data_IF_775374916577
#
_entry.id   IF_775374916577
#
_cell.length_a   1.000
_cell.length_b   1.000
_cell.length_c   1.000
_cell.angle_alpha   90.00
_cell.angle_beta   90.00
_cell.angle_gamma   90.00
#
_symmetry.space_group_name_H-M   'P 1'
#
loop_
_entity.id
_entity.type
_entity.pdbx_description
1 polymer ?
#
# COMPACT_ATOMS: atom_id res chain seq x y z
N UNK A 1 36.47 10.89 -36.84
CA UNK A 1 34.96 10.27 -37.56
C UNK A 1 34.38 9.04 -36.79
N UNK A 2 35.51 7.99 -36.79
CA UNK A 2 34.65 6.51 -36.61
C UNK A 2 34.20 6.91 -34.75
N UNK A 3 35.64 7.39 -34.41
CA UNK A 3 35.07 7.12 -32.52
C UNK A 3 33.69 8.38 -32.28
N UNK A 4 33.09 9.02 -33.20
CA UNK A 4 32.00 9.76 -32.48
C UNK A 4 30.81 8.64 -33.11
N UNK A 5 31.09 7.86 -34.02
CA UNK A 5 29.86 6.91 -34.40
C UNK A 5 29.76 5.98 -33.25
N UNK A 6 30.79 5.57 -32.78
CA UNK A 6 30.67 3.92 -31.56
C UNK A 6 30.44 4.85 -30.47
N UNK A 7 30.55 5.73 -30.35
CA UNK A 7 29.54 6.63 -29.13
C UNK A 7 28.37 6.67 -28.84
N UNK A 8 28.01 7.41 -30.12
CA UNK A 8 26.40 7.63 -30.64
C UNK A 8 25.73 6.28 -30.51
N UNK A 9 26.52 5.27 -31.35
CA UNK A 9 25.58 3.69 -31.23
C UNK A 9 25.34 3.14 -29.59
N UNK A 10 26.43 3.58 -28.61
CA UNK A 10 26.45 2.79 -27.13
C UNK A 10 25.11 4.03 -26.52
N UNK A 11 25.34 4.61 -26.71
CA UNK A 11 24.35 5.70 -25.99
C UNK A 11 23.11 5.43 -26.72
N UNK A 12 22.85 4.82 -28.05
CA UNK A 12 21.34 4.72 -28.17
C UNK A 12 21.02 3.29 -28.19
N UNK A 13 21.73 2.05 -27.70
CA UNK A 13 21.41 1.28 -26.88
C UNK A 13 21.21 1.05 -25.43
N UNK A 14 21.42 1.76 -24.87
CA UNK A 14 21.98 2.11 -23.59
C UNK A 14 20.11 2.71 -23.21
N UNK A 15 20.00 3.46 -23.71
CA UNK A 15 18.64 4.43 -23.82
C UNK A 15 17.53 3.40 -24.31
N UNK A 16 17.44 2.86 -25.25
CA UNK A 16 16.81 1.71 -25.88
C UNK A 16 16.25 0.55 -24.71
N UNK A 17 17.09 -0.13 -24.08
CA UNK A 17 17.43 -0.95 -23.04
C UNK A 17 16.82 -0.30 -21.97
N UNK A 18 17.57 1.52 -21.42
CA UNK A 18 16.38 1.60 -20.70
C UNK A 18 15.05 2.06 -20.80
N UNK A 19 14.47 2.17 -22.24
CA UNK A 19 12.80 2.57 -22.65
C UNK A 19 12.36 0.87 -21.80
N UNK A 20 13.16 0.26 -23.00
CA UNK A 20 12.68 -1.56 -22.84
C UNK A 20 12.05 -2.23 -21.31
N UNK A 21 12.94 -1.32 -20.98
CA UNK A 21 13.25 -1.99 -19.10
C UNK A 21 11.73 -0.80 -18.33
N UNK A 22 11.67 0.34 -18.73
CA UNK A 22 10.76 1.45 -18.17
C UNK A 22 9.33 0.53 -18.93
N UNK A 23 9.23 0.24 -19.35
CA UNK A 23 8.04 -0.20 -20.24
C UNK A 23 7.67 -1.33 -19.47
N UNK A 24 8.60 -2.44 -19.06
CA UNK A 24 8.61 -3.17 -18.86
C UNK A 24 7.85 -3.04 -17.04
N UNK A 25 8.17 -1.93 -16.20
CA UNK A 25 7.69 -1.48 -14.97
C UNK A 25 9.26 -1.54 -14.24
N UNK A 26 10.09 -1.86 -15.00
CA UNK A 26 12.08 -1.58 -14.20
C UNK A 26 12.34 -0.20 -13.67
N UNK A 27 13.19 0.05 -13.08
CA UNK A 27 13.09 0.61 -12.55
C UNK A 27 14.47 1.41 -13.33
N UNK A 28 14.66 2.95 -14.55
CA UNK A 28 15.65 2.96 -15.34
C UNK A 28 16.82 3.93 -14.61
N UNK A 29 18.00 3.14 -14.06
CA UNK A 29 18.75 4.12 -13.19
C UNK A 29 19.19 5.43 -14.11
N UNK A 30 19.13 5.36 -15.29
CA UNK A 30 19.06 6.87 -16.06
C UNK A 30 18.33 7.62 -16.19
N UNK A 31 17.20 7.73 -15.22
CA UNK A 31 16.18 8.52 -15.94
C UNK A 31 16.40 9.50 -15.27
N UNK A 32 16.33 11.23 -16.58
CA UNK A 32 15.92 12.30 -15.21
C UNK A 32 15.39 12.50 -14.83
N UNK A 33 14.21 12.15 -14.76
CA UNK A 33 12.61 12.84 -14.91
C UNK A 33 12.41 12.23 -13.34
N UNK A 34 12.82 10.76 -13.28
CA UNK A 34 12.25 9.79 -12.24
C UNK A 34 12.88 9.80 -11.09
N UNK A 35 12.95 9.44 -9.72
CA UNK A 35 13.58 9.46 -8.95
C UNK A 35 14.99 8.96 -8.98
N UNK A 36 16.10 9.75 -9.05
CA UNK A 36 17.13 8.48 -9.45
C UNK A 36 18.01 8.09 -7.82
N UNK A 37 17.87 6.81 -7.40
CA UNK A 37 18.25 6.40 -6.33
C UNK A 37 19.29 5.63 -6.44
N UNK A 38 20.73 5.61 -5.96
CA UNK A 38 21.95 4.62 -5.70
C UNK A 38 21.28 3.30 -5.82
N UNK A 39 21.97 2.16 -6.78
CA UNK A 39 21.87 1.05 -6.89
C UNK A 39 21.39 0.05 -5.45
N UNK A 40 22.55 0.67 -4.28
CA UNK A 40 22.97 0.13 -3.69
C UNK A 40 21.35 0.69 -2.41
N UNK A 41 20.96 1.74 -2.48
CA UNK A 41 20.00 2.44 -1.67
C UNK A 41 18.73 1.58 -2.32
N UNK A 42 18.55 1.69 -3.88
CA UNK A 42 17.60 0.36 -4.22
C UNK A 42 16.99 -1.11 -3.77
N UNK A 43 18.66 -1.35 -3.38
CA UNK A 43 18.83 -2.67 -3.10
C UNK A 43 18.09 -2.86 -1.90
N UNK A 44 18.22 -2.13 -0.83
CA UNK A 44 18.18 -2.02 0.56
C UNK A 44 16.40 -1.53 0.65
N UNK A 45 15.76 -0.86 -0.17
CA UNK A 45 14.25 0.01 -0.29
C UNK A 45 13.82 -1.42 -1.16
N UNK A 46 14.29 -2.10 -1.77
CA UNK A 46 13.50 -3.09 -2.84
C UNK A 46 12.03 -3.47 -1.95
N UNK A 47 12.13 -3.97 -0.83
CA UNK A 47 10.84 -4.51 0.05
C UNK A 47 9.57 -3.29 0.24
N UNK A 48 10.58 -2.30 0.75
CA UNK A 48 9.42 -0.90 1.12
C UNK A 48 9.06 -0.27 0.04
N UNK A 49 9.97 -0.27 -1.04
CA UNK A 49 8.83 0.42 -2.46
C UNK A 49 7.76 -0.91 -2.52
N UNK A 50 7.56 -2.26 -2.61
CA UNK A 50 6.56 -2.60 -3.09
C UNK A 50 5.33 -2.33 -1.88
N UNK A 51 6.27 -2.25 -0.25
CA UNK A 51 5.40 -1.93 0.84
C UNK A 51 4.91 -0.25 0.34
N UNK A 52 5.44 0.25 0.09
CA UNK A 52 4.74 1.88 -0.48
C UNK A 52 3.48 1.74 -1.41
N UNK A 53 4.08 1.02 -2.41
CA UNK A 53 3.14 1.17 -3.43
C UNK A 53 1.55 0.68 -2.95
N UNK A 54 2.15 -0.75 -2.51
CA UNK A 54 0.51 -1.48 -1.91
C UNK A 54 0.01 -0.67 -0.56
N UNK A 55 0.60 0.30 0.07
CA UNK A 55 -0.36 0.92 1.13
C UNK A 55 -0.52 2.39 0.22
N UNK A 56 -0.33 2.76 -0.57
CA UNK A 56 -1.02 3.65 -1.40
C UNK A 56 -2.04 3.25 -1.70
N UNK A 57 -1.93 2.05 -2.70
CA UNK A 57 -3.46 1.12 -3.03
C UNK A 57 -4.27 1.07 -2.47
N UNK A 58 -4.18 0.57 -1.06
CA UNK A 58 -5.17 0.11 -0.44
C UNK A 58 -5.28 1.96 0.64
N UNK A 59 -5.28 2.68 0.65
CA UNK A 59 -5.83 3.78 1.39
C UNK A 59 -6.57 4.70 0.64
N UNK A 60 -6.20 4.60 -1.09
CA UNK A 60 -7.36 4.95 -1.74
C UNK A 60 -8.43 4.35 -2.34
N UNK A 61 -8.39 2.87 -1.99
CA UNK A 61 -9.82 1.68 -1.91
C UNK A 61 -10.76 2.47 -1.08
N UNK A 62 -10.15 2.49 0.04
CA UNK A 62 -10.94 3.20 1.53
C UNK A 62 -11.60 4.12 1.44
N UNK A 63 -11.56 5.50 0.52
CA UNK A 63 -12.10 6.09 0.56
C UNK A 63 -13.58 5.99 -0.03
N UNK A 64 -14.56 6.08 0.67
CA UNK A 64 -15.98 6.39 -0.32
C UNK A 64 -16.25 7.13 -1.31
N UNK A 65 -16.57 6.56 -2.29
CA UNK A 65 -16.74 7.34 -3.55
C UNK A 65 -15.60 7.73 -4.84
N UNK A 66 -14.65 7.08 -3.88
CA UNK A 66 -12.91 7.09 -4.65
C UNK A 66 -12.89 8.34 -5.25
N UNK A 67 -13.41 9.12 -5.13
CA UNK A 67 -13.09 10.78 -5.60
C UNK A 67 -13.09 11.92 -4.44
N UNK A 68 -12.21 13.01 -4.68
CA UNK A 68 -12.42 14.22 -3.38
C UNK A 68 -11.49 14.15 -2.73
N UNK A 69 -10.22 13.51 -2.53
CA UNK A 69 -9.19 13.54 -1.63
C UNK A 69 -8.30 14.42 -2.41
N UNK A 70 -7.89 15.31 -1.58
CA UNK A 70 -7.33 16.64 -1.74
C UNK A 70 -6.08 16.80 -0.89
N UNK A 71 -5.68 15.81 0.08
CA UNK A 71 -4.54 15.36 0.74
C UNK A 71 -4.39 14.00 1.08
N UNK A 72 -3.01 13.64 1.78
CA UNK A 72 -2.34 12.53 1.74
C UNK A 72 -1.06 13.15 2.30
N UNK A 73 -0.80 12.38 4.03
CA UNK A 73 0.50 12.63 4.84
C UNK A 73 0.94 11.36 4.61
N UNK A 74 2.29 11.17 4.55
CA UNK A 74 2.72 10.01 4.37
C UNK A 74 3.93 10.01 5.65
N UNK A 75 4.04 9.22 6.83
CA UNK A 75 4.70 9.38 7.91
C UNK A 75 5.61 8.02 7.71
N UNK A 76 7.25 8.77 7.52
CA UNK A 76 7.88 7.22 7.88
C UNK A 76 8.37 7.06 9.16
N UNK A 77 8.68 6.15 9.69
CA UNK A 77 9.10 5.76 11.29
C UNK A 77 10.52 5.02 10.92
N UNK A 78 11.61 5.56 11.46
CA UNK A 78 13.07 4.77 11.40
C UNK A 78 13.56 5.32 12.48
N UNK A 79 14.71 4.55 12.88
CA UNK A 79 15.54 4.76 13.76
C UNK A 79 17.14 5.53 13.28
N UNK A 80 16.85 5.53 11.73
CA UNK A 80 17.69 6.68 11.56
C UNK A 80 17.77 8.00 11.14
N UNK A 81 18.71 8.81 11.49
CA UNK A 81 18.56 10.74 11.00
C UNK A 81 17.57 10.57 9.81
N UNK A 82 16.80 11.90 10.50
CA UNK A 82 15.86 12.05 9.42
C UNK A 82 16.74 12.52 7.77
N UNK A 83 17.73 12.77 7.58
CA UNK A 83 18.70 13.35 6.96
C UNK A 83 19.24 12.37 5.83
N UNK A 84 19.40 11.51 6.97
CA UNK A 84 20.29 9.84 5.97
C UNK A 84 19.02 9.26 5.26
N UNK A 85 17.36 9.55 5.33
CA UNK A 85 16.61 9.01 4.54
C UNK A 85 16.54 9.19 3.51
N UNK A 86 16.69 8.96 2.15
CA UNK A 86 15.82 9.24 1.00
C UNK A 86 14.40 8.58 1.14
N UNK A 87 13.73 9.22 0.59
CA UNK A 87 12.23 9.22 0.70
C UNK A 87 11.53 9.32 -0.62
N UNK A 88 12.24 9.72 -1.80
CA UNK A 88 12.14 10.03 -3.05
C UNK A 88 11.26 8.84 -3.82
N UNK A 89 11.90 7.80 -3.55
CA UNK A 89 11.30 6.74 -4.50
C UNK A 89 10.30 6.11 -3.44
N UNK A 90 10.16 5.84 -2.54
CA UNK A 90 9.13 5.53 -1.61
C UNK A 90 7.70 5.97 -1.30
N UNK A 91 7.85 7.73 -1.40
CA UNK A 91 7.20 8.49 -1.96
C UNK A 91 5.97 8.68 -3.34
N UNK A 92 7.23 8.15 -4.63
CA UNK A 92 6.73 8.04 -5.68
C UNK A 92 5.85 6.88 -6.58
N UNK A 93 5.98 5.91 -4.97
CA UNK A 93 5.47 4.71 -5.23
C UNK A 93 4.11 4.81 -4.44
N UNK A 94 4.55 5.30 -3.12
CA UNK A 94 2.72 5.87 -2.45
C UNK A 94 2.01 6.05 -3.27
N UNK A 95 2.21 7.42 -4.14
CA UNK A 95 1.96 8.28 -4.95
C UNK A 95 1.20 7.84 -6.33
N UNK A 96 2.01 6.55 -7.14
CA UNK A 96 1.60 5.99 -7.72
C UNK A 96 0.39 4.95 -7.02
N UNK A 97 0.68 4.53 -6.19
CA UNK A 97 -0.31 3.73 -5.56
C UNK A 97 -1.73 4.49 -5.77
N UNK A 98 -2.01 5.66 -5.14
CA UNK A 98 -2.88 6.37 -4.91
C UNK A 98 -3.54 6.40 -6.29
N UNK A 99 -2.88 7.20 -6.72
CA UNK A 99 -3.40 7.98 -8.20
C UNK A 99 -3.59 6.22 -9.28
N UNK A 100 -3.43 5.43 -9.58
CA UNK A 100 -3.18 4.31 -10.07
C UNK A 100 -5.14 3.90 -10.34
N UNK A 101 -5.44 3.15 -8.93
CA UNK A 101 -6.78 3.03 -8.98
C UNK A 101 -7.77 3.97 -9.50
N UNK A 102 -7.40 5.29 -9.71
CA UNK A 102 -8.31 6.35 -9.92
C UNK A 102 -7.80 7.02 -11.05
N UNK A 103 -7.26 6.30 -12.10
CA UNK A 103 -6.91 6.89 -12.96
C UNK A 103 -7.23 6.23 -14.42
N UNK A 104 -7.65 6.72 -15.15
CA UNK A 104 -7.57 5.80 -16.93
C UNK A 104 -6.75 5.94 -17.49
N UNK A 105 -5.41 6.56 -16.90
CA UNK A 105 -3.86 6.61 -17.70
C UNK A 105 -3.20 5.53 -17.26
N UNK A 106 -2.36 5.05 -18.16
CA UNK A 106 -0.67 4.19 -17.71
C UNK A 106 -0.34 5.52 -16.16
N UNK A 107 0.23 4.93 -15.18
CA UNK A 107 0.70 5.67 -14.49
C UNK A 107 1.89 5.15 -14.20
N UNK A 108 3.03 6.20 -14.01
CA UNK A 108 4.77 5.10 -13.82
C UNK A 108 5.19 6.61 -12.59
N UNK A 109 6.22 6.27 -12.08
CA UNK A 109 7.35 6.99 -11.38
C UNK A 109 7.01 8.56 -12.10
N UNK A 110 7.44 8.26 -13.14
CA UNK A 110 7.75 9.80 -13.80
C UNK A 110 6.18 10.93 -13.49
N UNK A 111 5.24 10.11 -14.17
CA UNK A 111 4.03 10.58 -14.39
C UNK A 111 2.86 10.87 -13.06
N UNK A 112 3.17 10.08 -12.14
CA UNK A 112 2.56 9.96 -10.59
C UNK A 112 2.06 11.62 -9.99
N UNK A 113 3.54 11.74 -9.86
CA UNK A 113 3.17 13.37 -8.86
C UNK A 113 3.07 14.02 -9.91
N UNK A 114 2.96 14.49 -11.16
CA UNK A 114 2.28 15.21 -11.97
C UNK A 114 0.23 14.98 -12.19
N UNK A 115 0.26 13.94 -12.42
CA UNK A 115 -1.38 13.42 -12.23
C UNK A 115 -1.51 13.42 -10.92
N UNK A 116 -1.22 13.63 -9.80
CA UNK A 116 -1.58 13.83 -8.51
C UNK A 116 -1.87 14.79 -8.23
N UNK A 117 -0.95 15.92 -9.11
CA UNK A 117 -1.00 17.40 -8.70
C UNK A 117 -2.34 18.18 -9.36
N UNK A 118 -2.43 17.33 -11.00
CA UNK A 118 -3.44 17.94 -12.27
C UNK A 118 -5.11 17.42 -10.90
N UNK A 119 -4.95 16.64 -10.66
CA UNK A 119 -6.08 16.14 -9.86
C UNK A 119 -6.18 16.41 -8.53
N UNK A 120 -5.36 17.44 -8.21
CA UNK A 120 -5.27 18.27 -6.70
C UNK A 120 -5.24 17.84 -5.63
N UNK A 121 -4.91 16.29 -5.82
CA UNK A 121 -4.13 16.02 -4.58
C UNK A 121 -2.63 16.38 -4.14
N UNK A 122 -2.34 16.69 -2.65
CA UNK A 122 -1.04 17.40 -2.08
C UNK A 122 -0.77 16.32 -1.65
N UNK A 123 0.89 15.51 -1.56
CA UNK A 123 0.93 14.62 -1.00
C UNK A 123 2.15 15.53 0.08
N UNK A 124 2.12 15.09 1.58
CA UNK A 124 2.81 15.57 2.54
C UNK A 124 3.80 14.69 3.03
N UNK A 125 5.13 14.96 3.29
CA UNK A 125 5.64 13.70 3.85
C UNK A 125 6.40 14.07 5.62
N UNK A 126 6.48 13.37 6.29
CA UNK A 126 7.14 13.30 7.80
C UNK A 126 7.99 12.56 8.03
N UNK A 127 9.11 12.70 9.06
CA UNK A 127 10.29 11.38 9.21
C UNK A 127 10.47 11.62 10.69
N UNK A 128 9.69 10.59 11.36
CA UNK A 128 9.64 10.70 12.77
C UNK A 128 11.19 9.48 13.19
N UNK A 129 11.87 9.92 13.96
CA UNK A 129 12.88 9.14 14.93
C UNK A 129 12.47 8.20 15.41
N UNK A 130 12.47 6.93 15.48
CA UNK A 130 11.64 6.02 16.75
C UNK A 130 13.01 5.24 17.44
N UNK A 131 12.71 4.26 18.14
CA UNK A 131 13.65 3.41 18.62
C UNK A 131 12.95 2.03 18.74
N UNK A 132 14.35 2.14 17.53
CA UNK A 132 13.89 0.87 16.35
C UNK A 132 15.51 0.47 15.99
N UNK A 133 15.45 -1.13 14.93
CA UNK A 133 16.64 -1.35 14.71
C UNK A 133 17.20 -0.39 13.54
N UNK A 134 18.55 0.05 14.19
CA UNK A 134 19.45 1.31 12.70
C UNK A 134 19.52 0.40 11.59
N UNK A 135 19.70 -0.88 11.74
CA UNK A 135 20.13 -1.80 10.60
C UNK A 135 18.75 -1.71 9.32
N UNK A 136 17.60 -0.96 9.69
CA UNK A 136 16.29 -1.37 9.20
C UNK A 136 16.45 0.10 8.33
N UNK A 137 15.87 0.44 7.04
CA UNK A 137 16.12 1.56 6.61
C UNK A 137 15.08 2.79 7.03
N UNK A 138 13.68 1.83 7.08
CA UNK A 138 12.29 1.87 7.53
C UNK A 138 11.59 1.10 8.72
N UNK A 139 11.29 1.59 9.42
CA UNK A 139 10.63 0.38 10.56
C UNK A 139 9.07 0.49 10.07
N UNK A 140 8.57 1.36 9.88
CA UNK A 140 6.72 1.31 9.12
C UNK A 140 6.68 3.13 8.42
N UNK A 141 6.16 2.89 7.10
CA UNK A 141 5.46 3.34 6.99
C UNK A 141 3.77 3.67 6.95
N UNK A 142 3.43 4.87 7.56
CA UNK A 142 2.16 5.09 7.43
C UNK A 142 1.25 6.53 6.88
N UNK A 143 0.23 5.98 5.58
CA UNK A 143 -0.86 6.94 4.87
C UNK A 143 -1.71 7.20 5.72
N UNK A 144 -2.13 8.25 5.80
CA UNK A 144 -3.38 9.09 6.20
C UNK A 144 -3.42 9.85 5.01
N UNK A 145 -5.21 10.01 4.54
CA UNK A 145 -6.10 10.15 3.77
C UNK A 145 -7.02 11.45 4.67
N UNK A 146 -6.84 12.75 4.47
CA UNK A 146 -7.36 13.52 5.30
C UNK A 146 -8.71 14.32 4.26
N UNK A 147 -10.07 14.42 5.13
CA UNK A 147 -10.98 14.86 4.74
C UNK A 147 -11.49 14.03 3.63
N UNK A 148 -12.10 12.95 4.17
CA UNK A 148 -12.64 12.13 3.16
C UNK A 148 -13.52 11.03 3.80
N UNK A 149 -14.38 10.58 3.20
CA UNK A 149 -15.84 9.56 4.15
C UNK A 149 -15.11 8.37 3.38
N UNK A 150 -15.02 6.86 4.47
CA UNK A 150 -14.63 5.69 4.76
C UNK A 150 -15.45 4.94 3.90
N UNK A 151 -15.14 3.88 3.15
CA UNK A 151 -16.14 3.07 3.24
C UNK A 151 -16.21 2.08 4.25
N UNK A 152 -14.90 2.05 5.36
CA UNK A 152 -14.70 1.23 6.20
C UNK A 152 -14.19 2.00 7.49
N UNK A 153 -15.42 2.37 8.17
CA UNK A 153 -15.04 3.69 9.30
C UNK A 153 -14.28 2.89 10.24
N UNK A 154 -13.67 1.61 10.33
CA UNK A 154 -12.41 1.36 11.05
C UNK A 154 -11.51 1.59 11.13
N UNK A 155 -11.12 2.14 9.38
CA UNK A 155 -9.84 2.74 9.13
C UNK A 155 -9.45 4.37 9.56
N UNK A 156 -11.05 4.92 9.87
CA UNK A 156 -10.47 5.92 10.41
C UNK A 156 -9.93 6.60 11.70
N UNK A 157 -9.13 7.90 12.07
CA UNK A 157 -8.17 7.48 13.21
C UNK A 157 -8.83 8.27 14.20
N UNK A 158 -8.58 8.63 15.12
CA UNK A 158 -9.35 9.37 16.39
C UNK A 158 -9.39 10.83 15.74
N UNK A 159 -8.16 11.44 14.90
CA UNK A 159 -8.45 12.48 14.17
C UNK A 159 -9.57 12.82 13.11
N UNK A 160 -9.95 11.20 12.50
CA UNK A 160 -11.09 11.44 11.48
C UNK A 160 -10.44 11.48 9.92
N UNK A 161 -9.21 10.82 9.99
CA UNK A 161 -8.16 10.57 8.79
C UNK A 161 -8.37 9.23 8.73
N UNK A 162 -8.41 8.81 7.43
CA UNK A 162 -8.77 7.45 6.88
C UNK A 162 -6.77 7.10 7.00
N UNK A 163 -6.51 5.94 8.02
CA UNK A 163 -5.05 5.62 8.48
C UNK A 163 -4.81 4.49 8.48
N UNK A 164 -3.60 4.26 7.47
CA UNK A 164 -3.11 2.92 7.70
C UNK A 164 -1.51 2.67 7.89
N UNK A 165 -1.14 1.66 8.23
CA UNK A 165 0.51 1.47 8.98
C UNK A 165 0.54 0.42 8.34
N UNK A 166 1.90 -0.20 7.72
CA UNK A 166 2.39 -1.23 7.05
C UNK A 166 4.10 -1.23 7.75
N UNK A 167 4.76 -2.36 7.67
CA UNK A 167 5.91 -2.80 7.99
C UNK A 167 6.55 -4.19 6.95
N UNK A 168 7.77 -3.76 6.93
CA UNK A 168 8.62 -5.17 5.99
C UNK A 168 9.01 -6.30 7.46
N UNK A 169 8.71 -7.81 6.66
CA UNK A 169 8.88 -8.34 7.70
C UNK A 169 9.24 -9.61 7.18
N UNK A 170 10.66 -10.09 7.29
CA UNK A 170 11.65 -10.77 6.51
C UNK A 170 11.61 -10.75 5.28
N UNK A 171 11.89 -9.39 4.62
CA UNK A 171 11.36 -9.21 2.95
C UNK A 171 10.05 -8.82 2.67
N UNK A 172 9.06 -9.17 3.29
CA UNK A 172 7.72 -9.61 2.76
C UNK A 172 6.74 -8.22 3.68
N UNK A 173 6.11 -7.36 2.45
CA UNK A 173 5.73 -6.22 3.18
C UNK A 173 4.14 -6.75 3.49
N UNK A 174 4.18 -6.22 5.10
CA UNK A 174 2.88 -6.36 6.11
C UNK A 174 2.19 -5.42 6.04
N UNK A 175 0.60 -5.33 6.16
CA UNK A 175 -0.20 -4.29 7.02
C UNK A 175 0.28 -4.71 8.33
N UNK A 176 0.00 -3.76 9.34
CA UNK A 176 0.04 -3.60 10.58
C UNK A 176 -0.86 -3.13 11.44
N UNK A 177 -1.77 -1.71 10.72
CA UNK A 177 -2.54 -1.11 11.37
C UNK A 177 -3.40 -0.58 10.37
N UNK A 178 -5.16 -0.49 11.05
CA UNK A 178 -5.91 0.09 10.40
C UNK A 178 -7.09 1.02 11.33
N UNK A 179 -6.54 2.45 11.10
CA UNK A 179 -7.26 3.19 11.79
C UNK A 179 -6.41 3.02 13.60
N UNK A 180 -6.97 2.44 14.40
CA UNK A 180 -6.85 2.45 15.51
C UNK A 180 -6.53 1.15 15.87
N UNK A 181 -6.84 -0.25 15.20
CA UNK A 181 -6.58 -1.35 14.98
C UNK A 181 -5.28 -2.14 14.84
N UNK A 182 -4.99 -2.52 15.50
CA UNK A 182 -3.85 -3.92 15.32
C UNK A 182 -3.73 -4.73 14.40
N UNK A 183 -3.46 -4.90 13.51
CA UNK A 183 -3.58 -6.31 12.16
C UNK A 183 -1.85 -6.73 12.08
N UNK A 184 -1.92 -8.04 11.53
CA UNK A 184 -0.45 -8.35 10.95
C UNK A 184 -1.14 -9.29 9.67
N UNK A 185 -0.63 -8.86 8.81
CA UNK A 185 -1.30 -9.32 7.31
C UNK A 185 -0.09 -9.14 6.34
N UNK A 186 -0.17 -10.19 5.95
CA UNK A 186 1.07 -10.02 4.70
C UNK A 186 -0.15 -9.15 3.67
N UNK A 187 0.77 -8.55 3.03
CA UNK A 187 0.04 -7.80 1.95
C UNK A 187 0.23 -8.48 0.40
N UNK A 188 0.29 -9.61 0.20
CA UNK A 188 0.17 -10.47 -0.87
C UNK A 188 -1.20 -11.19 -0.89
N UNK A 189 -1.39 -10.76 -2.38
CA UNK A 189 -3.16 -11.54 -2.79
C UNK A 189 -4.00 -10.34 -2.39
N UNK A 190 -5.05 -10.20 -2.47
CA UNK A 190 -6.25 -9.68 -2.19
C UNK A 190 -6.46 -9.57 -0.88
N UNK A 191 -6.92 -8.95 -0.24
CA UNK A 191 -7.55 -8.73 1.18
C UNK A 191 -8.98 -8.15 2.13
N UNK A 192 -9.50 -8.99 2.30
CA UNK A 192 -11.07 -8.79 2.98
C UNK A 192 -10.45 -8.53 4.31
N UNK A 193 -11.09 -7.17 5.00
CA UNK A 193 -11.00 -6.25 6.38
C UNK A 193 -12.53 -6.82 6.80
N UNK A 194 -12.75 -7.06 7.59
CA UNK A 194 -14.18 -7.39 8.69
C UNK A 194 -14.23 -6.46 10.06
N UNK A 195 -14.78 -5.66 10.29
CA UNK A 195 -15.07 -5.34 11.93
C UNK A 195 -16.34 -6.21 12.32
N UNK A 196 -16.19 -6.63 13.46
CA UNK A 196 -16.80 -7.63 14.01
C UNK A 196 -16.80 -7.39 15.68
N UNK A 197 -17.89 -8.01 16.24
CA UNK A 197 -17.60 -8.34 17.49
C UNK A 197 -17.38 -9.86 17.82
N UNK A 198 -15.93 -9.53 18.65
CA UNK A 198 -14.99 -11.08 19.13
C UNK A 198 -16.06 -11.80 19.72
N UNK A 199 -16.21 -12.96 19.39
CA UNK A 199 -17.22 -14.25 19.50
C UNK A 199 -16.61 -14.94 19.06
N UNK A 200 -16.90 -16.32 19.67
CA UNK A 200 -16.37 -17.83 19.03
C UNK A 200 -16.88 -18.27 17.42
N UNK A 201 -16.38 -18.56 16.80
CA UNK A 201 -17.15 -19.16 15.19
C UNK A 201 -16.77 -18.16 14.18
N UNK A 202 -16.71 -16.80 14.30
CA UNK A 202 -16.59 -15.85 13.76
C UNK A 202 -15.53 -16.29 12.59
N UNK A 203 -14.35 -16.66 12.66
CA UNK A 203 -13.36 -17.62 11.84
C UNK A 203 -13.54 -18.81 10.76
N UNK A 204 -14.47 -19.62 11.68
CA UNK A 204 -15.47 -20.64 10.77
C UNK A 204 -16.45 -19.85 10.09
N UNK A 205 -17.17 -19.31 10.24
CA UNK A 205 -18.59 -19.20 9.62
C UNK A 205 -17.68 -18.14 8.27
N UNK A 206 -16.69 -17.13 8.31
CA UNK A 206 -16.15 -16.73 7.25
C UNK A 206 -15.56 -17.50 6.40
N UNK A 207 -14.71 -18.04 6.98
CA UNK A 207 -14.12 -19.57 6.16
C UNK A 207 -15.07 -20.26 5.12
N UNK A 208 -15.93 -20.94 5.75
CA UNK A 208 -16.86 -21.54 5.60
C UNK A 208 -17.96 -20.62 4.19
N UNK A 209 -18.00 -19.66 4.33
CA UNK A 209 -18.42 -18.58 3.12
C UNK A 209 -17.50 -18.66 2.11
N UNK A 210 -16.20 -18.39 2.23
CA UNK A 210 -15.52 -18.34 1.27
C UNK A 210 -15.18 -20.05 0.62
N UNK A 211 -15.02 -20.84 1.74
CA UNK A 211 -14.85 -22.42 0.91
C UNK A 211 -15.76 -22.69 -0.25
N UNK A 212 -17.15 -22.68 0.48
CA UNK A 212 -18.21 -23.23 -0.41
C UNK A 212 -18.25 -22.04 -1.83
N UNK A 213 -17.66 -21.06 -2.14
CA UNK A 213 -17.52 -21.04 -3.25
C UNK A 213 -15.99 -21.06 -3.73
N UNK A 214 -15.40 -21.87 -3.17
CA UNK A 214 -13.73 -21.88 -3.87
C UNK A 214 -12.74 -20.97 -3.62
N UNK A 215 -13.07 -19.64 -2.89
CA UNK A 215 -11.95 -18.82 -2.60
C UNK A 215 -10.92 -19.62 -1.81
N UNK A 216 -9.64 -19.63 -2.02
CA UNK A 216 -8.47 -20.33 -1.37
C UNK A 216 -8.15 -18.58 -0.17
N UNK A 217 -8.50 -19.41 0.99
CA UNK A 217 -7.40 -18.19 2.14
C UNK A 217 -6.37 -18.41 2.57
N UNK A 218 -5.47 -17.21 2.46
CA UNK A 218 -4.04 -17.54 2.36
C UNK A 218 -3.84 -17.57 3.58
N UNK A 219 -4.33 -16.68 4.46
CA UNK A 219 -3.74 -16.52 5.85
C UNK A 219 -5.37 -15.42 6.32
N UNK A 220 -5.66 -15.72 7.58
CA UNK A 220 -6.07 -15.12 8.55
C UNK A 220 -5.80 -14.60 9.74
N UNK A 221 -5.71 -13.37 9.83
CA UNK A 221 -5.42 -12.67 11.58
C UNK A 221 -6.17 -12.11 12.20
N UNK A 222 -6.74 -12.02 13.55
CA UNK A 222 -8.00 -10.99 14.26
C UNK A 222 -7.07 -10.09 15.15
N UNK A 223 -6.97 -8.79 14.98
CA UNK A 223 -6.91 -7.78 15.80
C UNK A 223 -8.02 -7.43 16.93
N UNK A 224 -7.63 -7.30 18.06
CA UNK A 224 -8.69 -7.05 19.10
C UNK A 224 -8.33 -6.01 19.85
N UNK A 225 -9.47 -4.59 20.37
CA UNK A 225 -9.14 -4.12 20.70
C UNK A 225 -9.16 -4.12 22.98
N UNK A 226 -10.40 -5.29 22.49
CA UNK A 226 -10.20 -6.33 23.95
C UNK A 226 -10.98 -7.51 23.92
N UNK A 227 -11.30 -8.33 24.87
CA UNK A 227 -12.16 -9.07 24.96
C UNK A 227 -13.26 -9.16 24.89
N UNK A 228 -14.10 -10.09 23.86
CA UNK A 228 -15.28 -9.98 23.44
C UNK A 228 -16.06 -8.31 23.40
N UNK A 229 -14.94 -7.79 22.72
CA UNK A 229 -15.16 -6.20 22.39
C UNK A 229 -15.15 -6.06 20.67
N UNK A 230 -14.59 -5.02 20.14
CA UNK A 230 -14.68 -5.10 18.72
C UNK A 230 -13.25 -5.50 18.45
N UNK A 231 -13.13 -6.04 17.22
CA UNK A 231 -12.03 -7.09 16.75
C UNK A 231 -12.24 -6.82 14.76
N UNK A 232 -10.92 -6.23 14.37
CA UNK A 232 -11.06 -6.43 12.86
C UNK A 232 -10.19 -7.68 12.92
N UNK A 233 -10.74 -8.82 12.07
CA UNK A 233 -10.22 -9.73 11.17
C UNK A 233 -9.90 -9.25 9.56
N UNK A 234 -9.07 -10.01 9.43
CA UNK A 234 -7.91 -9.19 7.97
C UNK A 234 -7.64 -10.75 7.60
N UNK A 235 -8.03 -11.31 6.65
CA UNK A 235 -8.08 -12.17 5.55
C UNK A 235 -7.39 -11.66 4.16
N UNK A 236 -6.19 -12.77 3.97
CA UNK A 236 -6.05 -12.94 2.40
C UNK A 236 -6.27 -13.67 1.55
N UNK A 237 -6.60 -13.47 0.58
CA UNK A 237 -7.33 -14.43 -0.31
C UNK A 237 -6.95 -14.16 -1.53
N UNK A 238 -6.49 -15.31 -2.26
CA UNK A 238 -5.74 -15.42 -3.46
C UNK A 238 -6.50 -15.43 -4.80
N UNK A 239 -8.05 -15.56 -4.52
CA UNK A 239 -8.82 -15.03 -6.10
C UNK A 239 -10.25 -14.06 -5.26
N UNK A 240 -10.38 -13.06 -6.33
CA UNK A 240 -11.25 -12.06 -6.19
C UNK A 240 -12.56 -13.10 -5.63
N UNK A 241 -13.52 -12.87 -3.70
CA UNK A 241 -14.65 -12.82 -3.94
C UNK A 241 -15.33 -12.53 -4.71
N UNK A 242 -16.50 -13.34 -5.56
CA UNK A 242 -17.86 -13.41 -6.26
C UNK A 242 -18.71 -11.96 -5.58
N UNK A 243 -19.45 -11.63 -5.87
CA UNK A 243 -20.62 -10.88 -5.09
C UNK A 243 -21.37 -11.61 -3.77
N UNK A 244 -21.61 -12.68 -4.30
CA UNK A 244 -22.54 -13.53 -3.19
C UNK A 244 -21.53 -13.80 -1.98
N UNK A 245 -20.05 -14.49 -2.30
CA UNK A 245 -19.71 -14.29 -0.92
C UNK A 245 -19.48 -13.22 -0.35
N UNK A 246 -19.38 -12.46 -0.46
CA UNK A 246 -19.25 -10.66 0.05
C UNK A 246 -20.53 -10.07 0.06
N UNK A 247 -21.45 -10.63 -0.20
CA UNK A 247 -23.04 -10.18 0.18
C UNK A 247 -23.40 -11.16 1.52
N UNK A 248 -22.91 -12.55 1.74
CA UNK A 248 -23.17 -13.53 2.93
C UNK A 248 -22.10 -13.00 3.69
N UNK A 249 -20.92 -12.42 3.76
CA UNK A 249 -19.93 -12.49 4.69
C UNK A 249 -20.74 -10.99 5.44
N UNK A 250 -21.16 -10.39 4.75
CA UNK A 250 -22.28 -9.23 5.18
C UNK A 250 -23.30 -9.55 6.03
N UNK A 251 -23.87 -10.44 5.56
CA UNK A 251 -25.01 -10.97 6.39
C UNK A 251 -25.12 -11.91 7.53
N UNK A 252 -23.48 -12.13 7.96
CA UNK A 252 -23.18 -12.67 9.09
C UNK A 252 -23.39 -11.73 10.56
N UNK A 253 -24.23 -11.87 11.26
CA UNK A 253 -24.99 -10.87 12.48
C UNK A 253 -23.84 -9.98 13.44
N UNK A 254 -22.59 -10.71 13.26
CA UNK A 254 -21.42 -10.26 13.89
C UNK A 254 -20.44 -9.52 13.41
N UNK A 255 -20.99 -9.43 11.97
CA UNK A 255 -19.93 -8.56 10.94
C UNK A 255 -20.70 -7.30 10.95
N UNK A 256 -19.67 -6.01 11.57
CA UNK A 256 -20.93 -4.65 11.27
C UNK A 256 -20.37 -4.16 10.17
N UNK A 257 -19.23 -4.41 9.70
CA UNK A 257 -19.08 -3.66 8.44
C UNK A 257 -17.53 -4.36 7.52
N UNK A 258 -17.66 -4.57 6.36
CA UNK A 258 -16.41 -5.24 5.75
C UNK A 258 -16.16 -4.62 4.08
N UNK A 259 -14.80 -4.93 3.86
CA UNK A 259 -14.32 -4.16 2.76
C UNK A 259 -13.47 -5.51 2.06
N UNK A 260 -13.79 -5.10 1.01
CA UNK A 260 -11.86 -6.13 -0.05
C UNK A 260 -11.76 -4.98 -1.06
N UNK A 261 -10.56 -5.36 -0.82
CA UNK A 261 -9.05 -4.82 -1.14
C UNK A 261 -8.56 -5.28 -1.96
N UNK A 262 -8.24 -4.68 -3.53
CA UNK A 262 -7.38 -5.50 -4.50
C UNK A 262 -5.97 -4.93 -4.27
N UNK A 263 -5.29 -5.92 -4.26
CA UNK A 263 -3.37 -4.96 -4.21
C UNK A 263 -2.46 -5.50 -5.65
#
# INVERSE_FOLDING_TARGET
>A
MIACHIFQEGVAIEIAEAVVGALKGELAATAVNAPMVPAEVLSELAPYVVLAERLGRLAVQLVAGGSGMKSAKVVYKSARDPDDLDTRLLRAMITKGIIEPISDSFINLVNADFTAKKKGLRISEERVVVDASPELPVFSIQVQLSNVDSKFGSAVSGGGDISIEGKVKNGIPHLTQVGSFSVDVSLEGNLILCRQVDQPGMIGQVGNILGEQNVNVSFMSVGRTARRRNAIMAIGVDEEPNLESLKKIGEVPAIEEFVFLKL
#
